data_IF_007511082630
#
_entry.id   IF_007511082630
#
_cell.length_a   1.000
_cell.length_b   1.000
_cell.length_c   1.000
_cell.angle_alpha   90.00
_cell.angle_beta   90.00
_cell.angle_gamma   90.00
#
_symmetry.space_group_name_H-M   'P 1'
#
loop_
_entity.id
_entity.type
_entity.pdbx_description
1 polymer ?
#
# COMPACT_ATOMS: atom_id res chain seq x y z
N UNK A 1 -6.67 13.36 -9.91
CA UNK A 1 -5.95 13.06 -9.06
C UNK A 1 -6.92 12.05 -8.02
N UNK A 2 -6.71 11.33 -7.47
CA UNK A 2 -7.58 10.73 -6.35
C UNK A 2 -6.44 10.28 -5.48
N UNK A 3 -6.55 10.62 -3.93
CA UNK A 3 -6.02 10.10 -3.29
C UNK A 3 -6.68 9.39 -1.85
N UNK A 4 -6.36 8.30 -1.42
CA UNK A 4 -7.07 7.79 -0.24
C UNK A 4 -6.33 7.39 0.68
N UNK A 5 -6.10 7.21 1.94
CA UNK A 5 -5.94 6.90 2.96
C UNK A 5 -6.66 5.24 3.80
N UNK A 6 -5.84 4.53 3.92
CA UNK A 6 -5.71 3.42 4.65
C UNK A 6 -5.80 3.55 6.38
N UNK A 7 -5.96 3.96 7.08
CA UNK A 7 -5.90 4.54 8.85
C UNK A 7 -6.74 3.28 9.27
N UNK A 8 -5.78 3.27 10.61
CA UNK A 8 -6.43 2.58 12.26
C UNK A 8 -5.43 2.83 13.35
N UNK A 9 -5.88 2.88 14.26
CA UNK A 9 -5.24 2.85 15.41
C UNK A 9 -4.28 1.37 15.98
N UNK A 10 -5.37 0.45 15.57
CA UNK A 10 -5.72 -0.85 16.21
C UNK A 10 -4.34 -1.91 15.17
N UNK A 11 -3.19 -2.64 16.02
CA UNK A 11 -2.70 -3.70 15.76
C UNK A 11 -3.47 -4.54 14.40
N UNK A 12 -3.02 -5.42 13.49
CA UNK A 12 -3.83 -6.57 12.81
C UNK A 12 -5.07 -6.10 12.25
N UNK A 13 -5.55 -4.97 11.42
CA UNK A 13 -6.89 -4.69 11.34
C UNK A 13 -7.03 -4.68 10.08
N UNK A 14 -5.95 -5.23 9.20
CA UNK A 14 -5.53 -5.36 7.78
C UNK A 14 -5.39 -4.30 6.94
N UNK A 15 -4.75 -3.13 7.65
CA UNK A 15 -4.61 -2.30 6.93
C UNK A 15 -3.71 -1.81 5.52
N UNK A 16 -2.51 -2.55 5.41
CA UNK A 16 -1.85 -3.16 4.43
C UNK A 16 -2.06 -3.49 3.42
N UNK A 17 -2.67 -5.30 4.27
CA UNK A 17 -3.60 -5.99 3.30
C UNK A 17 -5.07 -5.21 2.58
N UNK A 18 -5.48 -4.38 3.21
CA UNK A 18 -6.64 -3.29 2.02
C UNK A 18 -5.91 -2.61 1.23
N UNK A 19 -4.53 -1.99 1.75
CA UNK A 19 -3.37 -1.12 0.86
C UNK A 19 -2.96 -1.98 -0.51
N UNK A 20 -2.55 -2.67 0.05
CA UNK A 20 -1.84 -3.61 -1.18
C UNK A 20 -2.72 -4.29 -1.83
N UNK A 21 -3.82 -4.71 -1.72
CA UNK A 21 -4.89 -5.20 -3.15
C UNK A 21 -5.39 -3.90 -3.87
N UNK A 22 -5.85 -3.13 -3.12
CA UNK A 22 -6.22 -2.03 -3.50
C UNK A 22 -5.81 -1.04 -4.48
N UNK A 23 -4.17 -1.09 -4.31
CA UNK A 23 -3.21 -0.66 -5.17
C UNK A 23 -2.80 -1.68 -6.50
N UNK A 24 -2.81 -2.96 -5.93
CA UNK A 24 -2.63 -3.99 -7.20
C UNK A 24 -3.96 -4.02 -8.14
N UNK A 25 -5.11 -3.99 -7.79
CA UNK A 25 -6.45 -3.53 -8.46
C UNK A 25 -6.23 -2.61 -8.96
N UNK A 26 -6.42 -1.46 -9.04
CA UNK A 26 -5.61 -0.73 -9.74
C UNK A 26 -5.10 -0.50 -10.38
N UNK A 27 -3.70 -0.96 -10.10
CA UNK A 27 -2.45 -1.29 -11.57
C UNK A 27 -3.00 -1.88 -12.72
N UNK A 28 -3.46 -3.30 -12.10
CA UNK A 28 -4.12 -4.02 -13.26
C UNK A 28 -5.49 -3.83 -13.78
N UNK A 29 -5.66 -2.64 -13.53
CA UNK A 29 -7.01 -2.04 -14.36
C UNK A 29 -6.29 -0.80 -15.24
N UNK A 30 -4.77 -1.03 -15.13
CA UNK A 30 -4.90 0.65 -16.33
C UNK A 30 -4.05 1.87 -15.60
N UNK A 31 -4.70 2.08 -14.05
CA UNK A 31 -4.69 3.02 -13.31
C UNK A 31 -3.40 3.10 -12.84
N UNK A 32 -2.15 4.73 -12.85
CA UNK A 32 -1.14 4.64 -12.76
C UNK A 32 -1.47 4.92 -11.03
N UNK A 33 -1.22 3.78 -10.46
CA UNK A 33 -1.19 3.86 -8.97
C UNK A 33 0.30 4.55 -7.61
N UNK A 34 0.09 4.98 -7.15
CA UNK A 34 1.39 4.99 -6.28
C UNK A 34 1.14 4.69 -5.07
N UNK A 35 1.45 3.75 -4.11
CA UNK A 35 1.14 3.57 -2.56
C UNK A 35 2.47 4.38 -2.20
N UNK A 36 1.57 4.80 -0.83
CA UNK A 36 3.19 5.31 0.08
C UNK A 36 2.61 4.36 1.28
N UNK A 37 3.72 3.65 2.31
CA UNK A 37 4.08 3.30 3.30
C UNK A 37 4.58 4.12 4.33
N UNK A 38 3.93 4.80 5.37
CA UNK A 38 3.53 5.33 6.68
C UNK A 38 3.87 4.07 7.44
N UNK A 39 3.55 3.21 7.57
CA UNK A 39 4.19 2.35 8.99
C UNK A 39 5.42 2.39 9.19
N UNK A 40 5.56 2.32 10.35
CA UNK A 40 7.02 2.21 10.80
C UNK A 40 7.83 1.03 10.70
N UNK A 41 6.84 -0.15 10.92
CA UNK A 41 7.17 -1.53 10.32
C UNK A 41 6.83 -1.11 8.51
N UNK A 42 7.90 -1.54 7.28
CA UNK A 42 7.53 -1.20 6.01
C UNK A 42 6.75 -2.77 5.18
N UNK A 43 6.07 -3.04 5.94
CA UNK A 43 4.76 -4.39 6.04
C UNK A 43 3.87 -3.76 4.75
N UNK A 44 4.10 -2.63 4.09
CA UNK A 44 3.17 -2.53 2.70
C UNK A 44 4.45 -2.41 1.39
N UNK A 45 5.39 -1.89 2.09
CA UNK A 45 6.40 -2.34 0.71
C UNK A 45 7.41 -3.46 1.07
N UNK A 46 7.11 -4.42 1.85
CA UNK A 46 7.25 -5.50 1.76
C UNK A 46 7.18 -6.71 0.72
N UNK A 47 5.44 -6.25 0.10
CA UNK A 47 4.82 -7.25 -0.67
C UNK A 47 5.37 -6.81 -2.09
N UNK A 48 6.11 -6.27 -2.14
CA UNK A 48 6.45 -6.07 -3.75
C UNK A 48 7.92 -5.96 -3.79
N UNK A 49 8.77 -6.36 -5.04
CA UNK A 49 10.37 -5.99 -5.19
C UNK A 49 10.34 -5.05 -5.26
N UNK A 50 11.40 -4.64 -4.77
CA UNK A 50 11.95 -3.13 -4.75
C UNK A 50 13.25 -2.83 -5.76
N UNK A 51 12.99 -1.59 -6.46
CA UNK A 51 13.75 -2.08 -6.99
C UNK A 51 15.52 -0.51 -6.37
N UNK A 52 15.00 -0.40 -5.31
CA UNK A 52 15.40 0.78 -4.60
C UNK A 52 15.02 0.69 -3.00
N UNK A 53 15.79 0.49 -2.59
CA UNK A 53 15.60 0.95 -1.09
C UNK A 53 15.94 2.05 -0.50
N UNK A 54 16.00 2.68 0.87
CA UNK A 54 16.34 3.71 1.26
C UNK A 54 16.90 3.52 2.63
#
# INVERSE_FOLDING_TARGET
MKVTAVVSTKGGPGKTAVGVNLGAFCADAGIRTLLIDLDNQPSLSSFYALSHEA
#
